data_IF_725373007653
#
_entry.id   IF_725373007653
#
_cell.length_a   1.000
_cell.length_b   1.000
_cell.length_c   1.000
_cell.angle_alpha   90.00
_cell.angle_beta   90.00
_cell.angle_gamma   90.00
#
_symmetry.space_group_name_H-M   'P 1'
#
loop_
_entity.id
_entity.type
_entity.pdbx_description
1 polymer ?
#
# COMPACT_ATOMS: atom_id res chain seq x y z
N UNK A 1 27.18 1.22 -6.27
CA UNK A 1 25.45 1.14 -5.71
C UNK A 1 25.43 -0.01 -4.66
N UNK A 2 24.25 0.10 -3.99
CA UNK A 2 24.17 -0.73 -2.50
C UNK A 2 23.10 -1.68 -3.07
N UNK A 3 23.95 -2.81 -2.84
CA UNK A 3 22.76 -3.90 -3.28
C UNK A 3 22.28 -3.83 -2.06
N UNK A 4 20.55 -3.58 -1.66
CA UNK A 4 19.51 -3.86 -0.79
C UNK A 4 18.84 -5.00 -0.62
N UNK A 5 19.36 -5.88 -0.01
CA UNK A 5 18.32 -7.34 0.11
C UNK A 5 17.05 -6.99 0.76
N UNK A 6 16.12 -8.13 1.24
CA UNK A 6 15.46 -8.11 1.75
C UNK A 6 15.20 -7.49 3.01
N UNK A 7 16.37 -7.40 3.80
CA UNK A 7 15.95 -7.29 5.44
C UNK A 7 16.02 -5.32 5.16
N UNK A 8 16.95 -4.74 4.27
CA UNK A 8 17.27 -3.49 4.17
C UNK A 8 15.79 -2.29 4.11
N UNK A 9 14.69 -3.30 3.96
CA UNK A 9 13.50 -2.60 3.22
C UNK A 9 12.92 -2.83 4.28
N UNK A 10 11.91 -1.88 5.21
CA UNK A 10 11.36 -1.27 6.12
C UNK A 10 10.00 -0.49 5.50
N UNK A 11 8.79 -1.26 5.86
CA UNK A 11 7.62 -0.40 5.71
C UNK A 11 7.50 0.87 5.76
N UNK A 12 6.84 2.11 5.04
CA UNK A 12 7.18 3.19 5.58
C UNK A 12 8.56 3.70 4.48
N UNK A 13 8.95 3.33 4.10
CA UNK A 13 10.63 3.78 3.47
C UNK A 13 10.03 4.64 2.26
N UNK A 14 10.02 5.60 1.82
CA UNK A 14 9.97 6.68 0.96
C UNK A 14 11.09 6.65 -0.50
N UNK A 15 10.70 6.42 -1.47
CA UNK A 15 11.95 6.66 -2.58
C UNK A 15 11.42 7.51 -3.61
N UNK A 16 12.44 8.35 -3.89
CA UNK A 16 11.90 9.61 -5.41
C UNK A 16 12.94 9.09 -6.63
N UNK A 17 12.54 9.16 -7.66
CA UNK A 17 13.66 8.78 -8.89
C UNK A 17 14.21 10.29 -9.68
N UNK A 18 14.79 10.04 -9.68
CA UNK A 18 15.04 11.47 -11.07
C UNK A 18 14.20 11.74 -11.84
N UNK A 19 14.17 12.65 -12.88
CA UNK A 19 12.50 13.08 -14.30
C UNK A 19 13.28 12.32 -15.57
N UNK A 20 12.19 12.10 -16.34
CA UNK A 20 12.33 11.70 -17.74
C UNK A 20 11.16 12.49 -18.59
N UNK A 21 11.22 13.24 -19.30
CA UNK A 21 10.74 13.67 -20.42
C UNK A 21 10.38 12.31 -21.65
N UNK A 22 9.09 12.79 -21.50
CA UNK A 22 8.30 12.07 -22.63
C UNK A 22 8.22 12.49 -24.31
N UNK A 23 8.53 12.06 -24.66
CA UNK A 23 9.06 12.33 -26.55
C UNK A 23 8.32 11.78 -27.57
N UNK A 24 8.26 12.39 -28.68
CA UNK A 24 7.99 11.83 -29.93
C UNK A 24 8.23 10.64 -30.13
N UNK A 25 9.63 10.23 -29.98
CA UNK A 25 10.60 9.18 -30.30
C UNK A 25 9.99 7.94 -29.42
N UNK A 26 9.49 8.12 -28.40
CA UNK A 26 8.60 7.48 -27.25
C UNK A 26 7.47 7.16 -27.61
N UNK A 27 6.75 7.48 -28.28
CA UNK A 27 5.29 7.34 -28.82
C UNK A 27 5.38 6.37 -30.15
N UNK A 28 6.24 7.15 -30.85
CA UNK A 28 6.63 6.33 -32.02
C UNK A 28 7.42 4.73 -32.09
N UNK A 29 8.22 4.38 -31.14
CA UNK A 29 8.46 3.51 -30.57
C UNK A 29 7.41 1.95 -29.93
N UNK A 30 7.03 2.80 -28.41
CA UNK A 30 6.44 2.29 -28.23
C UNK A 30 5.13 1.96 -29.34
N UNK A 31 4.44 2.61 -30.14
CA UNK A 31 3.71 1.74 -30.47
C UNK A 31 3.92 1.05 -32.00
N UNK A 32 5.38 1.13 -32.34
CA UNK A 32 5.85 0.08 -33.17
C UNK A 32 5.96 -1.14 -32.29
N UNK A 33 6.89 -1.14 -31.13
CA UNK A 33 7.16 -2.38 -30.51
C UNK A 33 5.61 -2.89 -29.56
N UNK A 34 4.84 -2.30 -29.19
CA UNK A 34 3.36 -2.73 -28.89
C UNK A 34 3.05 -3.43 -30.06
N UNK A 35 2.82 -2.65 -30.89
CA UNK A 35 1.69 -3.24 -32.31
C UNK A 35 0.71 -2.29 -31.76
N UNK A 36 0.15 -1.62 -31.11
CA UNK A 36 -0.76 -1.05 -30.65
C UNK A 36 -0.87 0.17 -31.06
N UNK A 37 -1.75 0.55 -32.60
CA UNK A 37 -1.47 1.34 -33.93
C UNK A 37 -2.89 2.33 -33.57
N UNK A 38 -3.59 2.31 -32.24
CA UNK A 38 -5.31 2.33 -32.57
C UNK A 38 -4.44 4.01 -32.68
N UNK A 39 -5.74 4.45 -33.40
CA UNK A 39 -5.90 6.12 -34.13
C UNK A 39 -5.94 7.25 -32.92
N UNK A 40 -6.09 6.64 -31.69
CA UNK A 40 -5.95 7.92 -30.61
C UNK A 40 -4.33 8.05 -29.84
N UNK A 41 -3.60 7.02 -30.89
CA UNK A 41 -1.98 6.94 -30.42
C UNK A 41 -1.19 7.72 -31.85
N UNK A 42 -2.06 7.83 -32.86
CA UNK A 42 -1.06 8.09 -34.57
C UNK A 42 -1.96 8.84 -35.01
N UNK A 43 -3.29 9.44 -34.87
CA UNK A 43 -4.06 10.63 -35.22
C UNK A 43 -4.48 11.64 -34.30
N UNK A 44 -3.77 13.24 -34.55
CA UNK A 44 -4.48 14.40 -34.24
C UNK A 44 -5.96 14.29 -34.46
N UNK A 45 -6.45 14.86 -33.07
CA UNK A 45 -7.98 15.34 -33.34
C UNK A 45 -8.76 13.88 -33.48
N UNK A 46 -8.41 12.94 -32.75
CA UNK A 46 -9.20 11.59 -33.45
C UNK A 46 -10.60 11.63 -32.64
N UNK A 47 -11.65 11.45 -33.26
CA UNK A 47 -12.79 11.76 -32.80
C UNK A 47 -12.94 12.98 -31.83
N UNK A 48 -12.66 13.71 -32.23
CA UNK A 48 -12.84 15.67 -31.96
C UNK A 48 -11.67 15.62 -30.59
N UNK A 49 -10.58 14.81 -30.56
CA UNK A 49 -9.69 14.74 -28.87
C UNK A 49 -8.80 16.19 -29.75
N UNK A 50 -7.68 15.48 -28.54
CA UNK A 50 -6.18 16.43 -28.65
C UNK A 50 -5.07 15.94 -29.79
N UNK A 51 -4.36 16.26 -29.07
CA UNK A 51 -2.93 15.54 -29.73
C UNK A 51 -3.16 13.70 -28.81
N UNK A 52 -2.07 13.15 -30.10
CA UNK A 52 -2.34 11.58 -29.48
C UNK A 52 -1.49 11.59 -28.24
N UNK A 53 -2.22 10.47 -27.37
CA UNK A 53 -1.62 9.96 -26.05
C UNK A 53 -0.65 8.95 -26.37
N UNK A 54 0.06 8.32 -25.45
CA UNK A 54 1.03 7.61 -25.22
C UNK A 54 0.15 6.37 -24.58
N UNK A 55 0.26 5.31 -24.82
CA UNK A 55 -0.51 3.63 -24.60
C UNK A 55 -0.50 3.43 -22.93
N UNK A 56 -1.55 3.41 -22.54
CA UNK A 56 -1.39 3.27 -20.92
C UNK A 56 -0.25 2.06 -20.23
N UNK A 57 -0.55 1.21 -20.95
CA UNK A 57 1.31 0.29 -20.97
C UNK A 57 2.41 1.16 -20.55
N UNK A 58 2.64 2.00 -21.50
CA UNK A 58 4.17 2.88 -21.48
C UNK A 58 4.33 3.60 -20.12
N UNK A 59 2.94 3.66 -19.31
CA UNK A 59 3.68 4.37 -17.88
C UNK A 59 3.85 3.45 -16.74
N UNK A 60 3.68 2.38 -16.57
CA UNK A 60 4.18 1.25 -15.84
C UNK A 60 5.97 1.01 -16.06
N UNK A 61 6.12 1.14 -18.11
CA UNK A 61 7.47 0.53 -17.98
C UNK A 61 7.99 1.79 -18.02
N UNK A 62 7.63 3.02 -18.47
CA UNK A 62 8.37 4.50 -17.63
C UNK A 62 8.93 3.77 -16.15
N UNK A 63 7.76 3.76 -15.42
CA UNK A 63 8.07 3.41 -13.90
C UNK A 63 8.67 2.41 -13.58
N UNK A 64 8.97 1.35 -14.19
CA UNK A 64 10.36 0.45 -14.08
C UNK A 64 11.49 1.08 -14.19
N UNK A 65 11.19 1.65 -15.60
CA UNK A 65 12.71 2.10 -16.02
C UNK A 65 13.20 2.73 -14.79
N UNK A 66 12.70 3.56 -14.21
CA UNK A 66 12.86 5.16 -13.48
C UNK A 66 13.24 4.27 -12.01
N UNK A 67 12.21 2.95 -11.69
CA UNK A 67 12.76 2.13 -9.96
C UNK A 67 13.98 1.90 -10.52
N UNK A 68 14.72 1.22 -11.54
CA UNK A 68 15.89 0.75 -11.94
C UNK A 68 16.86 1.66 -11.71
N UNK A 69 16.57 3.16 -11.84
CA UNK A 69 17.40 4.28 -11.67
C UNK A 69 17.14 4.73 -10.70
N UNK A 70 17.03 4.40 -9.67
CA UNK A 70 17.42 4.51 -8.06
C UNK A 70 18.53 3.83 -7.60
N UNK A 71 18.45 1.72 -8.27
CA UNK A 71 19.66 0.93 -7.81
C UNK A 71 19.64 0.40 -6.62
N UNK A 72 18.25 -0.02 -6.21
CA UNK A 72 17.63 0.12 -4.97
C UNK A 72 18.40 -1.75 -4.29
N UNK A 73 18.20 -2.39 -5.31
CA UNK A 73 18.31 -4.23 -5.04
C UNK A 73 19.11 -5.09 -5.96
N UNK A 74 19.70 -4.22 -7.00
CA UNK A 74 20.29 -4.79 -8.02
C UNK A 74 20.52 -6.43 -8.64
N UNK A 75 21.41 -7.17 -8.06
CA UNK A 75 21.41 -8.71 -7.77
C UNK A 75 20.15 -9.27 -6.98
N UNK A 76 20.00 -8.73 -6.27
CA UNK A 76 19.06 -9.13 -4.89
C UNK A 76 17.49 -9.63 -5.34
N UNK A 77 16.97 -8.76 -6.76
CA UNK A 77 16.14 -8.88 -7.63
C UNK A 77 15.93 -10.26 -8.02
N UNK A 78 14.73 -11.37 -7.89
CA UNK A 78 14.78 -12.85 -7.77
C UNK A 78 13.04 -12.57 -8.82
N UNK A 79 12.46 -11.79 -9.01
CA UNK A 79 11.34 -11.91 -9.93
C UNK A 79 10.24 -10.37 -9.47
N UNK A 80 9.66 -9.76 -10.61
CA UNK A 80 8.21 -8.93 -10.36
C UNK A 80 7.14 -10.63 -10.12
N UNK A 81 6.66 -10.36 -9.06
CA UNK A 81 5.21 -11.41 -8.96
C UNK A 81 4.16 -10.63 -9.48
N UNK A 82 3.76 -9.14 -9.05
CA UNK A 82 2.23 -8.93 -9.58
C UNK A 82 2.55 -7.28 -9.50
N UNK A 83 1.62 -6.75 -10.64
CA UNK A 83 1.29 -5.11 -11.09
C UNK A 83 -0.13 -5.23 -10.88
N UNK A 84 -0.43 -4.28 -9.83
CA UNK A 84 -2.16 -3.69 -9.91
C UNK A 84 -1.92 -2.23 -10.48
N UNK A 85 -2.86 -1.65 -11.15
CA UNK A 85 -2.22 -0.64 -11.92
C UNK A 85 -3.52 0.43 -12.20
N UNK A 86 -3.21 1.63 -12.20
CA UNK A 86 -4.61 2.55 -12.41
C UNK A 86 -4.14 3.60 -13.20
N UNK A 87 -5.09 3.94 -14.38
CA UNK A 87 -4.31 5.14 -15.41
C UNK A 87 -5.09 5.70 -15.15
N UNK A 88 -4.82 7.05 -14.00
CA UNK A 88 -5.64 8.69 -14.23
C UNK A 88 -5.91 9.33 -15.05
N UNK A 89 -4.38 9.70 -15.63
CA UNK A 89 -4.49 10.51 -16.75
C UNK A 89 -3.63 10.18 -17.80
N UNK A 90 -3.92 10.21 -19.11
CA UNK A 90 -3.20 10.37 -20.25
C UNK A 90 -1.96 11.11 -20.02
N UNK A 91 -1.03 10.69 -20.75
CA UNK A 91 0.49 10.55 -20.58
C UNK A 91 0.69 11.26 -22.03
N UNK A 92 1.27 12.66 -21.88
CA UNK A 92 1.44 13.05 -23.59
C UNK A 92 2.78 13.30 -23.73
N UNK A 93 3.28 13.57 -25.09
CA UNK A 93 4.53 13.87 -25.14
C UNK A 93 4.76 15.27 -24.67
N UNK A 94 5.77 15.62 -24.48
CA UNK A 94 6.16 16.56 -23.32
C UNK A 94 6.06 16.63 -22.02
N UNK A 95 5.53 15.73 -21.68
CA UNK A 95 5.59 15.07 -19.95
C UNK A 95 6.58 15.46 -19.11
N UNK A 96 6.83 15.59 -18.49
CA UNK A 96 8.23 15.36 -17.44
C UNK A 96 7.61 14.35 -16.63
N UNK A 97 7.88 13.26 -16.38
CA UNK A 97 7.38 12.36 -15.27
C UNK A 97 8.63 11.74 -14.09
N UNK A 98 7.98 11.50 -13.02
CA UNK A 98 8.93 11.38 -11.96
C UNK A 98 8.36 9.77 -11.02
N UNK A 99 8.50 8.83 -10.47
CA UNK A 99 8.24 8.01 -9.42
C UNK A 99 8.41 8.37 -8.13
N UNK A 100 7.87 8.42 -7.54
CA UNK A 100 7.73 8.10 -6.09
C UNK A 100 7.02 6.66 -5.60
N UNK A 101 7.61 6.35 -4.66
CA UNK A 101 7.88 4.87 -4.00
C UNK A 101 7.71 4.85 -2.48
N UNK A 102 6.59 3.88 -2.14
CA UNK A 102 6.80 4.06 -0.67
C UNK A 102 6.28 2.53 -0.44
N UNK A 103 7.41 1.74 0.13
CA UNK A 103 6.86 0.39 0.45
C UNK A 103 5.80 0.54 1.66
N UNK A 104 5.33 -0.53 1.46
CA UNK A 104 4.04 -0.93 1.82
C UNK A 104 3.74 -1.94 2.62
N UNK A 105 4.29 -3.08 2.11
CA UNK A 105 4.58 -4.49 2.69
C UNK A 105 5.93 -5.04 2.37
N UNK A 106 6.75 -5.77 3.69
CA UNK A 106 7.51 -6.57 3.50
C UNK A 106 6.94 -8.18 4.17
N UNK A 107 7.12 -9.18 3.99
CA UNK A 107 7.12 -10.60 4.12
C UNK A 107 8.13 -11.58 3.64
N UNK A 108 8.55 -12.29 4.38
CA UNK A 108 9.51 -13.50 4.68
C UNK A 108 8.71 -14.46 3.66
N UNK A 109 9.29 -15.38 2.44
CA UNK A 109 8.51 -16.58 2.30
C UNK A 109 8.75 -17.66 3.49
N UNK A 110 8.38 -18.62 2.91
CA UNK A 110 8.27 -19.97 3.95
C UNK A 110 9.79 -20.57 3.94
N UNK A 111 10.58 -20.64 2.73
CA UNK A 111 11.79 -20.89 3.10
C UNK A 111 12.79 -19.77 3.59
N UNK A 112 12.56 -18.74 4.09
CA UNK A 112 13.44 -18.00 4.64
C UNK A 112 14.40 -17.18 3.68
N UNK A 113 15.08 -17.89 2.88
CA UNK A 113 15.96 -17.54 1.83
C UNK A 113 15.36 -15.79 1.21
N UNK A 114 14.58 -15.84 0.89
CA UNK A 114 14.04 -14.77 0.14
C UNK A 114 12.78 -14.32 1.00
N UNK A 115 12.40 -13.01 0.29
CA UNK A 115 11.34 -12.20 0.62
C UNK A 115 10.32 -11.38 -0.25
N UNK A 116 8.99 -10.88 -0.66
CA UNK A 116 8.83 -10.27 -0.65
C UNK A 116 8.11 -8.94 -0.37
N UNK A 117 8.44 -7.65 -1.09
CA UNK A 117 8.44 -6.09 -0.88
C UNK A 117 7.40 -5.91 -2.21
N UNK A 118 6.45 -5.41 -1.26
CA UNK A 118 5.09 -4.87 -1.71
C UNK A 118 5.35 -3.19 -1.91
N UNK A 119 5.62 -2.77 -2.83
CA UNK A 119 5.61 -1.17 -3.11
C UNK A 119 4.40 -0.36 -3.34
N UNK A 120 4.23 0.52 -3.28
CA UNK A 120 2.90 1.82 -3.73
C UNK A 120 3.70 2.73 -4.61
N UNK A 121 3.39 2.26 -5.96
CA UNK A 121 4.21 3.34 -6.71
C UNK A 121 3.33 4.71 -7.51
N UNK A 122 3.67 5.78 -7.39
CA UNK A 122 3.02 7.20 -8.02
C UNK A 122 3.74 7.55 -9.35
N UNK A 123 3.41 7.35 -10.05
CA UNK A 123 4.20 8.21 -11.73
C UNK A 123 3.40 9.56 -12.03
N UNK A 124 4.32 10.44 -11.41
CA UNK A 124 3.66 12.15 -10.92
C UNK A 124 4.54 13.15 -12.54
N UNK A 125 3.51 14.18 -12.58
CA UNK A 125 3.89 15.59 -13.91
C UNK A 125 4.52 16.29 -13.00
N UNK A 126 5.22 16.92 -13.42
CA UNK A 126 5.91 18.34 -12.87
C UNK A 126 5.22 19.05 -12.71
N UNK A 127 3.66 19.45 -12.18
CA UNK A 127 2.79 20.06 -11.80
C UNK A 127 2.57 19.28 -10.60
N UNK A 128 2.77 17.86 -10.61
CA UNK A 128 2.27 17.18 -9.33
C UNK A 128 1.08 16.45 -9.28
N UNK A 129 0.99 16.28 -10.31
CA UNK A 129 0.04 15.52 -10.59
C UNK A 129 -0.17 14.26 -10.23
N UNK A 130 -0.79 13.06 -10.16
CA UNK A 130 -0.67 11.52 -10.23
C UNK A 130 -1.40 11.05 -11.81
N UNK A 131 -0.32 10.59 -12.88
CA UNK A 131 -0.75 10.51 -13.87
C UNK A 131 -1.25 9.07 -13.96
N UNK A 132 -0.85 8.29 -13.53
CA UNK A 132 -0.63 6.57 -13.49
C UNK A 132 -0.40 6.23 -11.39
N UNK A 133 -0.44 5.26 -11.03
CA UNK A 133 -0.68 4.88 -9.81
C UNK A 133 -0.73 3.39 -9.84
N UNK A 134 -0.18 2.56 -8.52
CA UNK A 134 -0.37 1.43 -8.37
C UNK A 134 0.63 0.49 -7.45
N UNK A 135 0.31 -0.76 -7.10
CA UNK A 135 1.29 -1.95 -6.31
C UNK A 135 2.31 -2.32 -7.27
N UNK A 136 3.29 -2.73 -6.68
CA UNK A 136 4.07 -4.11 -7.48
C UNK A 136 4.28 -4.91 -6.47
N UNK A 137 4.77 -5.76 -6.33
CA UNK A 137 5.23 -7.20 -5.72
C UNK A 137 6.53 -7.63 -6.08
N UNK A 138 7.66 -7.36 -5.50
CA UNK A 138 9.23 -7.61 -5.95
C UNK A 138 9.40 -8.82 -4.76
N UNK A 139 9.93 -10.09 -5.28
CA UNK A 139 10.69 -11.03 -4.64
C UNK A 139 12.42 -10.61 -4.73
N UNK A 140 12.57 -10.34 -3.75
CA UNK A 140 14.11 -10.58 -3.28
C UNK A 140 14.91 -11.34 -2.46
N UNK A 141 15.74 -11.64 -2.59
CA UNK A 141 17.07 -12.24 -1.69
C UNK A 141 16.66 -12.03 -0.54
N UNK A 142 16.99 -13.01 0.52
CA UNK A 142 17.32 -12.46 1.91
C UNK A 142 18.80 -13.14 1.82
N UNK A 143 19.57 -11.76 3.09
CA UNK A 143 20.99 -12.65 3.67
C UNK A 143 20.80 -13.96 4.48
N UNK A 144 19.74 -13.87 5.14
CA UNK A 144 19.52 -15.00 6.36
C UNK A 144 18.03 -14.96 6.34
N UNK A 145 18.18 -16.31 7.50
CA UNK A 145 16.69 -16.52 8.18
C UNK A 145 16.81 -15.67 9.08
N UNK A 146 15.32 -14.87 9.33
CA UNK A 146 15.15 -13.81 10.69
C UNK A 146 13.20 -13.67 10.48
N UNK A 147 12.98 -13.47 11.58
CA UNK A 147 11.75 -13.11 11.61
C UNK A 147 11.22 -11.61 10.98
N UNK A 148 9.68 -12.15 10.51
CA UNK A 148 8.52 -11.42 9.86
C UNK A 148 8.68 -9.88 10.44
N UNK A 149 8.55 -9.00 10.16
CA UNK A 149 7.90 -7.60 10.36
C UNK A 149 6.70 -7.65 10.86
N UNK A 150 6.19 -8.00 11.97
CA UNK A 150 4.68 -8.33 11.96
C UNK A 150 4.25 -6.68 12.40
N UNK A 151 5.10 -5.84 12.71
CA UNK A 151 4.67 -4.10 13.48
C UNK A 151 4.07 -3.49 12.75
N UNK A 152 3.91 -3.66 10.97
CA UNK A 152 3.12 -3.31 9.88
C UNK A 152 2.69 -4.11 8.89
N UNK A 153 2.37 -5.49 9.27
CA UNK A 153 1.80 -6.25 8.29
C UNK A 153 0.57 -6.41 8.28
N UNK A 154 0.27 -5.47 8.44
CA UNK A 154 -1.76 -4.77 8.19
C UNK A 154 -2.52 -5.75 8.06
N UNK A 155 -3.88 -5.83 8.40
CA UNK A 155 -4.54 -6.68 8.29
C UNK A 155 -4.01 -9.04 8.05
N UNK A 156 -3.31 -8.48 8.48
CA UNK A 156 -3.01 -10.08 9.41
C UNK A 156 -3.31 -10.72 10.51
N UNK A 157 -3.45 -11.82 10.54
CA UNK A 157 -3.60 -12.40 12.06
C UNK A 157 -2.14 -12.56 13.15
N UNK A 158 -1.25 -12.57 12.71
CA UNK A 158 -0.21 -11.98 13.47
C UNK A 158 0.40 -10.85 13.80
N UNK A 159 -0.21 -9.62 13.02
CA UNK A 159 -0.41 -8.33 13.27
C UNK A 159 -1.23 -7.98 14.30
N UNK A 160 -2.64 -8.53 13.83
CA UNK A 160 -3.60 -8.47 15.05
C UNK A 160 -3.71 -9.06 16.14
N UNK A 161 -3.10 -10.04 16.43
CA UNK A 161 -2.27 -10.85 17.76
C UNK A 161 -1.23 -9.84 18.24
N UNK A 162 -0.43 -9.01 17.90
CA UNK A 162 0.65 -8.12 18.14
C UNK A 162 -0.29 -6.72 18.35
N UNK A 163 -1.60 -6.25 17.75
CA UNK A 163 -2.21 -4.93 17.93
C UNK A 163 -3.20 -5.71 19.34
N UNK A 164 -3.70 -6.31 19.56
CA UNK A 164 -4.43 -6.65 20.59
C UNK A 164 -3.61 -6.49 21.70
N UNK A 165 -1.92 -7.74 21.51
CA UNK A 165 -1.55 -7.52 23.22
C UNK A 165 -1.15 -5.91 23.85
N UNK A 166 -1.17 -4.98 23.00
CA UNK A 166 -1.41 -3.90 23.59
C UNK A 166 -2.53 -2.75 24.03
N UNK A 167 -4.06 -3.55 24.05
CA UNK A 167 -5.07 -2.87 24.24
C UNK A 167 -5.03 -2.71 25.99
N UNK A 168 -4.87 -1.72 26.00
CA UNK A 168 -5.28 -1.29 27.77
C UNK A 168 -6.34 -1.80 28.09
N UNK A 169 -6.89 -1.26 29.57
CA UNK A 169 -8.33 -1.14 30.62
C UNK A 169 -8.78 0.23 29.26
N UNK A 170 -8.59 1.07 28.67
CA UNK A 170 -9.24 2.02 28.30
C UNK A 170 -10.47 1.59 27.00
N UNK A 171 -9.22 0.34 25.80
CA UNK A 171 -10.50 -0.13 25.27
C UNK A 171 -11.60 -0.75 25.52
N UNK A 172 -11.47 -1.76 27.12
CA UNK A 172 -12.67 -2.29 27.31
C UNK A 172 -13.81 -1.41 28.07
N UNK A 173 -13.28 0.00 28.49
CA UNK A 173 -14.12 0.72 28.92
C UNK A 173 -14.78 1.55 28.04
N UNK A 174 -14.38 1.32 26.35
CA UNK A 174 -14.85 1.59 25.43
C UNK A 174 -16.15 1.29 24.89
N UNK A 175 -16.08 -0.03 25.46
CA UNK A 175 -16.91 -1.16 24.89
C UNK A 175 -17.94 -1.53 25.62
N UNK A 176 -18.71 -0.75 26.17
CA UNK A 176 -18.82 -1.62 27.63
C UNK A 176 -20.49 -2.57 27.40
N UNK A 177 -20.22 -3.63 27.16
CA UNK A 177 -21.38 -4.67 27.42
C UNK A 177 -21.09 -5.31 25.78
N UNK A 178 -20.51 -4.59 24.80
CA UNK A 178 -20.37 -4.92 23.43
C UNK A 178 -19.96 -6.31 23.08
N UNK A 179 -20.22 -6.98 22.21
CA UNK A 179 -20.65 -8.08 21.68
C UNK A 179 -20.63 -7.93 19.94
N UNK A 180 -19.70 -8.56 19.53
CA UNK A 180 -19.34 -8.43 17.69
C UNK A 180 -17.99 -8.26 17.62
N UNK A 181 -18.04 -8.40 16.29
CA UNK A 181 -16.49 -8.69 15.69
C UNK A 181 -16.09 -7.34 14.72
N UNK A 182 -14.76 -7.18 14.96
CA UNK A 182 -14.21 -5.68 14.20
C UNK A 182 -13.47 -6.36 12.88
N UNK A 183 -13.81 -6.04 11.72
CA UNK A 183 -13.10 -6.40 10.70
C UNK A 183 -12.08 -4.60 10.67
N UNK A 184 -10.67 -5.40 10.24
CA UNK A 184 -9.53 -4.36 9.41
C UNK A 184 -8.85 -5.11 8.32
N UNK A 185 -9.29 -4.08 7.30
CA UNK A 185 -8.71 -4.67 6.11
C UNK A 185 -7.22 -3.49 5.56
N UNK A 186 -6.56 -3.81 4.87
CA UNK A 186 -5.46 -3.37 4.23
C UNK A 186 -5.01 -3.89 3.07
N UNK A 187 -5.42 -4.14 2.04
CA UNK A 187 -5.82 -4.10 0.66
C UNK A 187 -6.13 -5.59 0.68
N UNK A 188 -5.65 -6.38 0.57
CA UNK A 188 -5.85 -8.31 0.15
C UNK A 188 -6.09 -8.78 1.78
N UNK A 189 -5.23 -8.20 2.60
CA UNK A 189 -5.58 -8.74 3.82
C UNK A 189 -6.31 -8.09 5.46
N UNK A 190 -7.14 -9.11 5.71
CA UNK A 190 -8.44 -8.72 6.70
C UNK A 190 -8.53 -9.69 7.93
N UNK A 191 -8.37 -8.96 8.87
CA UNK A 191 -7.86 -9.92 10.30
C UNK A 191 -9.71 -9.51 10.94
N UNK A 192 -9.88 -10.04 11.57
CA UNK A 192 -11.34 -10.03 12.70
C UNK A 192 -10.46 -10.15 14.08
N UNK A 193 -10.80 -9.18 14.90
CA UNK A 193 -11.11 -8.81 16.27
C UNK A 193 -12.53 -9.39 17.03
N UNK A 194 -12.81 -10.16 17.01
CA UNK A 194 -13.35 -11.26 17.54
C UNK A 194 -13.53 -10.77 19.03
N UNK A 195 -14.64 -9.57 19.60
CA UNK A 195 -15.00 -8.89 20.97
C UNK A 195 -16.12 -9.68 22.20
N UNK A 196 -16.15 -9.52 23.10
CA UNK A 196 -17.00 -10.37 23.76
C UNK A 196 -17.19 -9.86 25.21
N UNK A 197 -18.08 -8.98 25.55
CA UNK A 197 -17.89 -7.72 27.04
C UNK A 197 -16.85 -6.84 26.79
N UNK A 198 -16.52 -6.14 25.61
CA UNK A 198 -15.93 -4.91 25.50
C UNK A 198 -14.23 -6.19 25.65
N UNK A 199 -14.11 -7.27 25.48
CA UNK A 199 -12.23 -7.92 25.59
C UNK A 199 -12.53 -8.66 24.15
N UNK A 200 -11.10 -8.04 23.43
CA UNK A 200 -11.17 -9.46 22.44
C UNK A 200 -10.67 -10.75 23.18
N UNK A 201 -11.84 -11.39 22.13
CA UNK A 201 -11.57 -13.22 23.11
C UNK A 201 -10.72 -13.83 21.57
N UNK A 202 -10.45 -13.82 20.28
CA UNK A 202 -10.22 -14.29 19.49
C UNK A 202 -9.32 -13.17 18.10
N UNK A 203 -8.23 -13.60 17.75
CA UNK A 203 -7.82 -13.04 16.59
C UNK A 203 -7.66 -13.81 15.47
N UNK A 204 -8.46 -14.37 14.22
CA UNK A 204 -8.62 -14.73 13.27
C UNK A 204 -8.67 -14.36 11.58
N UNK A 205 -8.24 -14.72 10.51
CA UNK A 205 -8.50 -14.17 9.60
C UNK A 205 -10.05 -14.09 8.77
N UNK A 206 -10.89 -14.86 9.65
CA UNK A 206 -12.21 -14.96 9.17
C UNK A 206 -13.06 -15.28 10.52
N UNK A 207 -14.03 -14.46 11.04
CA UNK A 207 -14.35 -15.16 12.12
C UNK A 207 -16.17 -15.81 11.21
N UNK A 208 -17.13 -17.13 12.12
CA UNK A 208 -17.73 -18.07 11.44
C UNK A 208 -19.01 -17.08 10.70
N UNK A 209 -19.27 -16.00 11.36
CA UNK A 209 -20.40 -15.21 11.17
C UNK A 209 -19.90 -13.90 10.44
N UNK A 210 -18.95 -13.71 10.07
CA UNK A 210 -18.28 -12.14 9.45
C UNK A 210 -18.22 -11.27 10.41
N UNK A 211 -17.74 -10.08 9.73
CA UNK A 211 -17.18 -9.46 10.79
C UNK A 211 -18.64 -8.64 10.87
N UNK A 212 -18.98 -8.21 12.48
CA UNK A 212 -20.21 -6.68 12.27
C UNK A 212 -19.81 -5.75 11.21
N UNK A 213 -18.83 -5.52 11.44
CA UNK A 213 -18.58 -4.30 10.04
C UNK A 213 -16.46 -4.30 9.90
N UNK A 214 -16.60 -4.10 9.01
CA UNK A 214 -15.28 -4.16 8.34
C UNK A 214 -14.31 -2.75 7.90
N UNK A 215 -13.43 -2.20 8.40
CA UNK A 215 -12.69 -0.78 7.92
C UNK A 215 -11.80 -1.17 7.59
N UNK A 216 -11.65 -0.81 6.37
CA UNK A 216 -10.93 -1.02 4.64
C UNK A 216 -10.32 0.23 4.74
N UNK A 217 -9.09 0.05 4.29
CA UNK A 217 -8.36 0.96 3.07
C UNK A 217 -7.24 0.11 2.97
N UNK A 218 -6.20 1.00 2.02
CA UNK A 218 -5.21 0.67 1.47
C UNK A 218 -3.90 0.41 2.64
N UNK A 219 -3.14 -0.62 2.11
CA UNK A 219 -1.67 -0.76 2.84
C UNK A 219 -1.06 0.79 2.88
N UNK A 220 -1.12 1.82 1.66
CA UNK A 220 -0.73 2.89 1.69
C UNK A 220 -1.34 3.56 2.91
N UNK A 221 -2.43 4.01 3.04
CA UNK A 221 -3.34 4.94 3.61
C UNK A 221 -3.00 4.22 5.13
N UNK A 222 -3.11 2.98 5.51
CA UNK A 222 -2.81 2.24 6.63
C UNK A 222 -1.20 2.57 7.17
N UNK A 223 -0.32 2.43 6.16
CA UNK A 223 1.26 3.13 6.52
C UNK A 223 1.24 4.57 6.74
N UNK A 224 0.46 5.35 6.26
CA UNK A 224 0.50 6.72 6.29
C UNK A 224 -0.43 7.36 7.76
N UNK A 225 -1.35 6.47 7.93
CA UNK A 225 -1.92 6.45 9.79
C UNK A 225 -1.09 6.15 10.83
N UNK A 226 -0.25 5.44 10.61
CA UNK A 226 0.33 4.63 11.72
C UNK A 226 1.66 5.77 12.04
N UNK A 227 2.47 6.77 11.08
CA UNK A 227 3.46 6.85 10.60
C UNK A 227 3.09 8.65 11.11
N UNK A 228 2.03 9.01 10.90
CA UNK A 228 1.16 10.44 11.41
C UNK A 228 2.01 11.17 12.45
N UNK A 229 2.18 12.13 12.71
CA UNK A 229 2.80 12.97 13.97
C UNK A 229 1.62 12.04 15.02
N UNK A 230 0.58 12.31 15.10
CA UNK A 230 -0.84 12.23 15.91
C UNK A 230 -1.84 11.22 15.11
N UNK A 231 -2.49 11.00 16.18
CA UNK A 231 -3.67 9.83 15.77
C UNK A 231 -4.61 10.95 14.93
N UNK A 232 -4.85 11.02 13.88
CA UNK A 232 -5.63 11.55 12.77
C UNK A 232 -6.64 10.57 12.29
N UNK A 233 -6.88 9.46 12.34
CA UNK A 233 -8.04 8.53 11.99
C UNK A 233 -9.28 9.20 11.83
N UNK A 234 -9.94 9.43 13.09
CA UNK A 234 -11.17 10.38 12.82
C UNK A 234 -11.55 11.56 11.38
N UNK A 235 -9.91 12.00 11.61
CA UNK A 235 -9.86 13.32 9.86
C UNK A 235 -9.94 12.61 8.67
N UNK A 236 -9.23 11.53 8.64
CA UNK A 236 -9.00 10.56 7.57
C UNK A 236 -10.49 10.15 7.00
N UNK A 237 -10.97 9.44 8.07
CA UNK A 237 -12.24 8.49 7.95
C UNK A 237 -13.50 9.31 7.07
N UNK A 238 -13.68 10.94 7.83
CA UNK A 238 -14.51 11.99 7.42
C UNK A 238 -14.13 12.25 5.90
N UNK A 239 -12.48 12.26 5.75
CA UNK A 239 -12.34 12.67 4.69
C UNK A 239 -12.36 11.84 3.52
N UNK A 240 -13.18 10.88 3.77
CA UNK A 240 -13.19 9.29 2.63
C UNK A 240 -12.07 8.50 2.96
N UNK A 241 -10.99 8.38 3.53
CA UNK A 241 -9.81 7.47 3.37
C UNK A 241 -10.02 5.89 3.57
N UNK A 242 -11.22 5.88 4.35
CA UNK A 242 -11.62 4.49 4.97
C UNK A 242 -12.98 4.40 4.30
N UNK A 243 -13.26 3.39 3.98
CA UNK A 243 -14.46 2.34 3.56
C UNK A 243 -14.86 1.42 4.69
N UNK A 244 -16.85 1.35 4.68
CA UNK A 244 -17.00 0.55 6.20
C UNK A 244 -17.86 -0.55 5.04
N UNK A 245 -17.77 -1.85 5.16
CA UNK A 245 -18.50 -2.38 4.64
C UNK A 245 -19.35 -3.27 6.21
N UNK A 246 -20.55 -3.87 5.59
CA UNK A 246 -21.18 -4.03 6.99
C UNK A 246 -22.03 -3.34 7.98
N UNK A 247 -21.98 -3.59 9.09
CA UNK A 247 -23.33 -2.36 9.55
C UNK A 247 -22.75 -0.94 10.38
N UNK A 248 -23.07 0.00 9.53
CA UNK A 248 -22.69 1.65 9.62
C UNK A 248 -23.06 2.11 10.93
N UNK A 249 -23.97 1.29 11.13
CA UNK A 249 -24.69 2.29 12.57
C UNK A 249 -23.55 1.69 13.67
N UNK A 250 -23.18 0.60 13.63
CA UNK A 250 -22.10 0.18 15.02
C UNK A 250 -20.72 0.74 14.56
N UNK A 251 -20.19 0.87 13.51
CA UNK A 251 -19.16 1.85 13.28
C UNK A 251 -19.08 2.93 13.41
N UNK A 252 -20.46 4.33 13.47
CA UNK A 252 -20.67 5.09 13.95
C UNK A 252 -19.83 5.21 15.42
N UNK A 253 -20.75 4.37 15.79
CA UNK A 253 -20.99 4.37 17.67
C UNK A 253 -19.36 4.14 18.48
N UNK A 254 -18.64 3.05 17.80
CA UNK A 254 -17.29 3.13 17.90
C UNK A 254 -16.38 3.67 17.56
N UNK A 255 -16.29 4.88 16.92
CA UNK A 255 -15.42 6.13 16.89
C UNK A 255 -14.37 5.64 17.95
N UNK A 256 -14.75 5.92 19.40
CA UNK A 256 -13.63 5.81 20.42
C UNK A 256 -12.34 4.73 20.36
N UNK A 257 -13.37 3.45 20.13
CA UNK A 257 -12.98 2.13 20.49
C UNK A 257 -11.96 2.14 19.26
N UNK A 258 -11.84 2.11 18.19
CA UNK A 258 -11.32 2.27 16.63
C UNK A 258 -9.91 3.10 16.86
N UNK A 259 -10.32 4.83 17.28
CA UNK A 259 -9.19 5.71 17.88
C UNK A 259 -8.23 4.83 18.72
N UNK A 260 -8.75 4.11 19.90
CA UNK A 260 -7.69 3.03 20.83
C UNK A 260 -7.03 2.36 20.06
N UNK A 261 -7.29 1.40 19.16
CA UNK A 261 -6.97 0.62 18.50
C UNK A 261 -5.98 1.25 17.48
N UNK A 262 -6.11 2.10 16.72
CA UNK A 262 -5.21 3.12 15.95
C UNK A 262 -4.05 3.40 16.71
N UNK A 263 -4.37 4.26 18.00
CA UNK A 263 -2.87 4.51 18.66
C UNK A 263 -2.34 2.67 19.12
N UNK A 264 -2.89 2.07 19.54
CA UNK A 264 -2.30 0.56 19.83
C UNK A 264 -1.71 0.33 18.34
N UNK A 265 -1.93 0.19 17.25
CA UNK A 265 -1.29 0.75 16.11
C UNK A 265 -0.11 1.29 15.92
N UNK A 266 -0.06 2.66 16.24
CA UNK A 266 0.77 3.38 15.75
C UNK A 266 1.50 3.25 17.17
N UNK A 267 1.83 2.65 18.05
CA UNK A 267 2.63 1.95 19.17
C UNK A 267 3.29 0.28 18.96
N UNK A 268 2.37 0.18 18.25
CA UNK A 268 3.04 -1.15 17.58
C UNK A 268 4.22 -0.70 16.42
N UNK A 269 3.68 -0.04 15.63
CA UNK A 269 4.37 0.28 14.87
C UNK A 269 6.32 1.56 15.05
N UNK A 270 5.70 2.62 15.47
CA UNK A 270 7.07 2.82 16.57
C UNK A 270 8.21 1.66 17.35
N UNK A 271 7.67 1.08 18.21
CA UNK A 271 8.64 0.22 18.62
C UNK A 271 9.01 -1.22 17.55
N UNK A 272 8.18 -1.41 16.52
CA UNK A 272 8.88 -1.97 15.22
C UNK A 272 10.64 -1.47 15.03
N UNK A 273 10.38 0.05 14.54
CA UNK A 273 11.32 1.17 14.29
C UNK A 273 12.67 0.98 14.97
N UNK A 274 12.40 0.56 16.22
CA UNK A 274 13.46 0.88 17.73
C UNK A 274 13.68 -0.72 17.14
N UNK A 275 13.05 -1.31 17.28
CA UNK A 275 14.05 -2.71 17.09
C UNK A 275 14.77 -3.16 16.31
N UNK A 276 14.42 -2.09 14.87
CA UNK A 276 15.29 -2.31 13.81
C UNK A 276 16.32 -1.81 13.58
N UNK A 277 16.55 -0.60 14.52
CA UNK A 277 17.61 0.71 14.30
C UNK A 277 18.89 0.10 15.22
#
# INVERSE_FOLDING_TARGET
>A
MTDRYFEDFAVGQRFTSGTRTVTAADLADFTRLSGDDHPIHTEPGYRGGGAPVLQGPFGPAVAMGLLQGLGLAGDAVLGLLDTHWHYRRPVHVGDVLRLEMTVVRCRRTRRGDRGVVTRHMRLVDDDGAVVQEGTTAVLLAARGVGPDPVARDFGTVAWGEALTGRLGPAFAEALPGWDGTIGLRAGDHEVHLRIYRGTVIEVSGRSALGATFTLEADELTWTELVESERNDFVRRAMAGAFAVRGNGYEYLRLTRPLSLLVDAARALARAGEEAAA
#
